data_IF_717361739886
#
_entry.id   IF_717361739886
#
_cell.length_a   1.000
_cell.length_b   1.000
_cell.length_c   1.000
_cell.angle_alpha   90.00
_cell.angle_beta   90.00
_cell.angle_gamma   90.00
#
_symmetry.space_group_name_H-M   'P 1'
#
loop_
_entity.id
_entity.type
_entity.pdbx_description
1 polymer ?
#
# COMPACT_ATOMS: atom_id res chain seq x y z
N UNK A 1 3.12 -3.68 -18.16
CA UNK A 1 1.98 -3.73 -16.90
C UNK A 1 2.94 -2.43 -16.20
N UNK A 2 2.20 -1.29 -15.72
CA UNK A 2 2.62 -0.29 -15.38
C UNK A 2 2.69 -0.67 -13.81
N UNK A 3 4.69 -0.64 -13.51
CA UNK A 3 5.17 -0.79 -12.51
C UNK A 3 4.14 0.15 -11.22
N UNK A 4 3.70 -0.54 -10.03
CA UNK A 4 3.47 0.42 -9.03
C UNK A 4 5.04 0.27 -8.26
N UNK A 5 4.65 1.58 -7.67
CA UNK A 5 6.02 1.98 -6.82
C UNK A 5 5.30 2.18 -4.98
N UNK A 6 5.95 1.51 -4.05
CA UNK A 6 5.33 1.54 -2.64
C UNK A 6 6.37 2.13 -1.95
N UNK A 7 5.99 3.39 -1.59
CA UNK A 7 6.81 4.35 -0.57
C UNK A 7 6.30 4.53 0.78
N UNK A 8 7.26 4.19 2.00
CA UNK A 8 6.69 4.46 2.98
C UNK A 8 7.18 5.80 3.99
N UNK A 9 6.26 6.91 4.09
CA UNK A 9 6.43 8.07 5.12
C UNK A 9 6.80 7.87 6.49
N UNK A 10 8.08 7.43 7.11
CA UNK A 10 7.63 6.85 8.37
C UNK A 10 7.21 7.70 9.44
N UNK A 11 7.50 9.16 9.26
CA UNK A 11 7.34 10.17 10.03
C UNK A 11 5.90 10.41 10.38
N UNK A 12 5.18 9.77 9.03
CA UNK A 12 3.63 10.06 8.95
C UNK A 12 2.76 9.03 9.05
N UNK A 13 3.56 7.41 9.21
CA UNK A 13 2.72 6.40 9.66
C UNK A 13 2.03 6.17 8.35
N UNK A 14 2.42 6.73 6.75
CA UNK A 14 1.70 6.43 5.57
C UNK A 14 2.09 5.79 4.57
N UNK A 15 1.77 5.18 3.85
CA UNK A 15 2.09 4.19 2.79
C UNK A 15 1.21 5.16 1.48
N UNK A 16 2.16 5.68 0.23
CA UNK A 16 1.96 6.25 -1.04
C UNK A 16 1.87 4.90 -1.72
N UNK A 17 0.86 4.46 -2.72
CA UNK A 17 1.18 3.71 -3.84
C UNK A 17 1.02 4.92 -5.41
N UNK A 18 1.79 4.57 -5.70
CA UNK A 18 2.23 5.56 -7.07
C UNK A 18 2.27 4.44 -8.17
N UNK A 19 1.63 4.35 -9.26
CA UNK A 19 2.51 4.53 -10.68
C UNK A 19 3.81 5.11 -11.19
N UNK A 20 4.72 4.19 -11.14
CA UNK A 20 5.80 4.09 -11.06
C UNK A 20 6.41 5.35 -12.15
N UNK A 21 5.62 6.09 -13.50
CA UNK A 21 5.54 7.20 -14.36
C UNK A 21 5.69 8.49 -13.33
N UNK A 22 5.10 8.83 -12.41
CA UNK A 22 5.25 9.98 -11.92
C UNK A 22 6.27 10.48 -10.89
N UNK A 23 6.49 11.65 -11.23
CA UNK A 23 7.96 12.12 -10.90
C UNK A 23 7.87 12.31 -8.89
N UNK A 24 9.30 12.67 -8.77
CA UNK A 24 9.52 12.39 -7.42
C UNK A 24 8.94 12.99 -6.24
N UNK A 25 8.10 13.73 -6.69
CA UNK A 25 7.04 14.96 -5.91
C UNK A 25 5.71 14.22 -5.54
N UNK A 26 5.76 14.32 -3.71
CA UNK A 26 4.69 13.87 -2.93
C UNK A 26 3.58 14.53 -3.18
N UNK A 27 2.94 15.00 -4.68
CA UNK A 27 1.76 15.13 -4.55
C UNK A 27 0.56 14.35 -5.34
N UNK A 28 -0.63 14.00 -4.49
CA UNK A 28 -1.43 13.48 -4.75
C UNK A 28 -1.71 13.48 -6.00
N UNK A 29 -1.24 12.83 -7.28
CA UNK A 29 -1.95 12.48 -8.62
C UNK A 29 -3.27 11.67 -8.28
N UNK A 30 -3.87 11.86 -9.57
CA UNK A 30 -4.98 10.94 -9.62
C UNK A 30 -4.49 9.41 -10.08
N UNK A 31 -3.87 9.08 -10.16
CA UNK A 31 -2.75 8.08 -10.19
C UNK A 31 -1.97 7.09 -9.12
N UNK A 32 -2.37 8.07 -7.62
CA UNK A 32 -1.54 7.92 -6.60
C UNK A 32 -2.52 7.58 -5.24
N UNK A 33 -2.64 6.15 -4.74
CA UNK A 33 -3.27 5.85 -3.31
C UNK A 33 -2.19 6.46 -1.86
N UNK A 34 -2.77 6.90 -1.50
CA UNK A 34 -2.21 8.09 -0.02
C UNK A 34 -3.33 6.92 1.39
N UNK A 35 -2.55 6.55 2.19
CA UNK A 35 -3.10 5.92 3.39
C UNK A 35 -2.51 5.39 3.95
N UNK A 36 -3.03 5.64 5.74
CA UNK A 36 -2.20 5.81 7.12
C UNK A 36 -2.29 4.27 7.31
N UNK A 37 -0.77 3.89 7.53
CA UNK A 37 -0.85 2.54 8.18
C UNK A 37 -1.85 1.94 9.00
N UNK A 38 -2.46 2.84 10.05
CA UNK A 38 -3.38 2.15 10.73
C UNK A 38 -4.50 1.82 9.72
N UNK A 39 -4.92 2.76 8.98
CA UNK A 39 -6.26 2.29 7.74
C UNK A 39 -5.66 0.92 7.06
N UNK A 40 -4.97 1.11 6.64
CA UNK A 40 -4.33 -0.15 5.15
C UNK A 40 -4.38 -1.14 6.19
N UNK A 41 -3.72 -1.77 7.25
CA UNK A 41 -3.93 -2.64 8.29
C UNK A 41 -5.33 -3.11 8.47
N UNK A 42 -6.58 -2.40 8.76
CA UNK A 42 -7.77 -2.45 9.06
C UNK A 42 -8.17 -2.48 7.68
N UNK A 43 -8.03 -1.93 6.47
CA UNK A 43 -8.73 -2.77 5.44
C UNK A 43 -8.00 -4.12 5.05
N UNK A 44 -7.01 -4.32 5.21
CA UNK A 44 -6.43 -5.79 5.06
C UNK A 44 -7.25 -6.88 6.10
N UNK A 45 -7.08 -6.68 7.09
CA UNK A 45 -8.09 -7.03 8.33
C UNK A 45 -9.67 -7.75 7.91
N UNK A 46 -10.09 -6.68 6.99
CA UNK A 46 -11.71 -6.75 6.70
C UNK A 46 -11.43 -7.79 5.13
N UNK A 47 -10.40 -7.29 4.48
CA UNK A 47 -10.12 -8.45 3.47
C UNK A 47 -10.43 -9.89 3.59
N UNK A 48 -9.96 -9.87 4.76
CA UNK A 48 -9.33 -11.27 5.31
C UNK A 48 -10.08 -11.93 5.78
N UNK A 49 -11.05 -10.94 6.43
CA UNK A 49 -12.35 -12.02 7.42
C UNK A 49 -13.74 -12.12 6.76
N UNK A 50 -13.63 -11.47 5.61
CA UNK A 50 -14.52 -11.16 4.34
C UNK A 50 -14.65 -12.19 3.60
N UNK A 51 -13.23 -13.38 3.68
CA UNK A 51 -12.64 -14.22 2.34
C UNK A 51 -12.20 -13.15 0.80
N UNK A 52 -12.16 -12.07 0.82
CA UNK A 52 -11.83 -11.34 -0.47
C UNK A 52 -10.36 -11.31 -0.71
N UNK A 53 -9.59 -11.28 0.42
CA UNK A 53 -8.30 -12.18 -0.19
C UNK A 53 -7.44 -13.35 0.85
N UNK A 54 -6.69 -13.81 0.04
CA UNK A 54 -6.19 -15.21 0.85
C UNK A 54 -5.22 -15.37 1.31
N UNK A 55 -5.04 -15.55 2.50
CA UNK A 55 -4.39 -15.88 3.57
C UNK A 55 -2.58 -15.53 3.45
N UNK A 56 -2.44 -16.11 1.76
CA UNK A 56 -1.21 -16.35 0.89
C UNK A 56 -0.83 -14.78 0.45
N UNK A 57 -2.24 -14.25 0.19
CA UNK A 57 -1.60 -13.03 -0.75
C UNK A 57 -1.13 -12.43 0.62
N UNK A 58 -1.88 -12.26 1.86
CA UNK A 58 -1.37 -11.11 3.09
C UNK A 58 -0.12 -11.74 2.92
N UNK A 59 0.05 -12.79 2.94
CA UNK A 59 1.53 -13.41 3.57
C UNK A 59 2.77 -12.64 2.52
N UNK A 60 2.60 -12.66 1.74
CA UNK A 60 3.49 -12.19 1.00
C UNK A 60 3.65 -10.45 0.62
N UNK A 61 2.25 -9.50 0.80
CA UNK A 61 2.17 -8.24 1.54
C UNK A 61 2.96 -7.99 2.39
N UNK A 62 3.09 -9.01 3.44
CA UNK A 62 3.56 -8.88 4.70
C UNK A 62 5.05 -8.77 4.61
N UNK A 63 5.43 -10.04 3.69
CA UNK A 63 6.99 -9.96 3.39
C UNK A 63 7.94 -8.62 3.02
N UNK A 64 6.84 -8.27 1.69
CA UNK A 64 7.57 -6.89 0.71
C UNK A 64 7.67 -6.02 2.00
N UNK A 65 6.72 -5.41 2.88
CA UNK A 65 6.58 -4.81 3.75
C UNK A 65 7.94 -4.34 4.68
N UNK A 66 8.60 -5.87 5.39
CA UNK A 66 9.19 -5.90 6.62
C UNK A 66 10.68 -6.12 5.94
N UNK A 67 10.42 -6.33 4.42
CA UNK A 67 11.97 -6.25 4.05
C UNK A 67 12.39 -4.71 3.64
#
# INVERSE_FOLDING_TARGET
>A
MNKLEISKIKNLNTIVIKQAKGGRFFISTPNSFIISIPNFATLIRFLILNKFMSRKVLEGILSEITE
#
